data_IF_503036339943
#
_entry.id   IF_503036339943
#
_cell.length_a   1.000
_cell.length_b   1.000
_cell.length_c   1.000
_cell.angle_alpha   90.00
_cell.angle_beta   90.00
_cell.angle_gamma   90.00
#
_symmetry.space_group_name_H-M   'P 1'
#
loop_
_entity.id
_entity.type
_entity.pdbx_description
1 polymer ?
2 non-polymer ?
3 water ?
#
# COMPACT_ATOMS: atom_id res chain seq x y z
N UNK A 4 -22.25 16.79 -15.53
CA UNK A 4 -22.56 15.84 -16.64
C UNK A 4 -24.07 15.53 -16.70
N UNK A 5 -24.46 14.37 -16.17
CA UNK A 5 -25.90 14.05 -15.92
C UNK A 5 -26.34 14.94 -14.77
N UNK A 6 -25.38 15.43 -14.00
CA UNK A 6 -25.75 16.12 -12.78
C UNK A 6 -24.64 16.99 -12.22
N UNK A 7 -24.60 17.11 -10.89
CA UNK A 7 -23.58 17.88 -10.22
C UNK A 7 -22.38 16.97 -9.94
N UNK A 8 -21.59 16.70 -10.96
CA UNK A 8 -20.47 15.79 -10.85
C UNK A 8 -19.20 16.49 -11.28
N UNK A 9 -19.22 17.83 -11.36
CA UNK A 9 -18.07 18.57 -11.69
C UNK A 9 -17.59 19.35 -10.48
N UNK A 10 -16.29 19.41 -10.32
CA UNK A 10 -15.73 20.20 -9.19
C UNK A 10 -14.44 20.80 -9.67
N UNK A 11 -14.22 22.08 -9.50
CA UNK A 11 -12.92 22.60 -9.91
C UNK A 11 -12.77 22.38 -11.44
N UNK A 12 -11.58 22.07 -11.94
CA UNK A 12 -11.51 21.60 -13.35
C UNK A 12 -11.74 20.11 -13.62
N UNK A 13 -12.49 19.41 -12.79
CA UNK A 13 -12.64 17.96 -12.93
C UNK A 13 -14.05 17.52 -13.04
N UNK A 14 -14.25 16.32 -13.62
CA UNK A 14 -15.53 15.70 -13.77
C UNK A 14 -15.36 14.39 -13.07
N UNK A 15 -16.28 14.03 -12.16
CA UNK A 15 -16.20 12.78 -11.39
C UNK A 15 -16.92 11.69 -12.08
N UNK A 16 -16.42 10.45 -12.01
CA UNK A 16 -17.05 9.35 -12.70
C UNK A 16 -17.29 8.19 -11.78
N UNK A 17 -16.94 6.99 -12.22
CA UNK A 17 -17.20 5.79 -11.39
C UNK A 17 -16.41 5.66 -10.05
N UNK A 18 -17.06 5.08 -9.04
CA UNK A 18 -16.39 4.73 -7.79
C UNK A 18 -15.32 3.66 -7.96
N UNK A 19 -14.10 3.93 -7.51
CA UNK A 19 -13.08 2.92 -7.52
C UNK A 19 -12.90 2.25 -6.15
N UNK A 20 -13.31 2.89 -5.06
CA UNK A 20 -13.01 2.35 -3.71
C UNK A 20 -13.83 3.13 -2.69
N UNK A 21 -14.10 2.55 -1.52
CA UNK A 21 -14.86 3.25 -0.45
C UNK A 21 -14.05 3.17 0.81
N UNK A 22 -14.08 4.19 1.66
CA UNK A 22 -13.30 4.01 2.87
C UNK A 22 -14.17 4.47 4.01
N UNK A 23 -13.57 4.55 5.20
CA UNK A 23 -14.30 5.03 6.40
C UNK A 23 -14.96 6.34 6.15
N UNK A 24 -14.25 7.28 5.51
CA UNK A 24 -14.72 8.65 5.47
C UNK A 24 -15.20 9.06 4.07
N UNK A 25 -15.36 8.13 3.16
CA UNK A 25 -16.03 8.53 1.91
C UNK A 25 -15.67 7.55 0.78
N UNK A 26 -15.28 8.06 -0.37
CA UNK A 26 -14.95 7.14 -1.44
C UNK A 26 -14.02 7.78 -2.46
N UNK A 27 -13.42 6.97 -3.31
CA UNK A 27 -12.47 7.52 -4.24
C UNK A 27 -13.13 7.25 -5.61
N UNK A 28 -13.22 8.28 -6.46
CA UNK A 28 -13.74 8.03 -7.79
C UNK A 28 -12.74 8.31 -8.91
N UNK A 29 -12.91 7.62 -10.02
CA UNK A 29 -12.14 8.06 -11.20
C UNK A 29 -12.67 9.41 -11.64
N UNK A 30 -11.78 10.28 -12.07
CA UNK A 30 -12.17 11.61 -12.47
C UNK A 30 -11.44 11.91 -13.78
N UNK A 31 -11.78 13.02 -14.45
CA UNK A 31 -10.95 13.42 -15.61
C UNK A 31 -10.89 14.93 -15.67
N UNK A 32 -9.78 15.47 -16.12
CA UNK A 32 -9.65 16.90 -16.21
C UNK A 32 -10.58 17.30 -17.36
N UNK A 33 -11.35 18.37 -17.21
CA UNK A 33 -12.52 18.56 -18.08
C UNK A 33 -12.11 19.07 -19.49
N UNK A 34 -10.98 19.75 -19.55
CA UNK A 34 -10.44 20.34 -20.74
C UNK A 34 -9.52 19.33 -21.48
N UNK A 35 -8.78 18.52 -20.74
CA UNK A 35 -7.80 17.61 -21.33
C UNK A 35 -8.20 16.15 -21.34
N UNK A 36 -9.20 15.78 -20.54
CA UNK A 36 -9.57 14.38 -20.46
C UNK A 36 -8.58 13.55 -19.61
N UNK A 37 -7.52 14.16 -19.13
CA UNK A 37 -6.51 13.43 -18.31
C UNK A 37 -7.11 12.81 -17.01
N UNK A 38 -6.88 11.53 -16.73
CA UNK A 38 -7.53 10.88 -15.57
C UNK A 38 -6.87 11.21 -14.25
N UNK A 39 -7.69 11.31 -13.20
CA UNK A 39 -7.24 11.52 -11.83
C UNK A 39 -8.05 10.62 -10.90
N UNK A 40 -7.59 10.46 -9.65
CA UNK A 40 -8.38 9.71 -8.60
C UNK A 40 -8.78 10.73 -7.54
N UNK A 41 -10.09 10.95 -7.36
CA UNK A 41 -10.59 11.99 -6.50
C UNK A 41 -11.14 11.29 -5.25
N UNK A 42 -10.45 11.48 -4.12
CA UNK A 42 -11.02 11.02 -2.84
C UNK A 42 -11.97 12.10 -2.36
N UNK A 43 -13.19 11.71 -2.03
CA UNK A 43 -14.19 12.64 -1.55
C UNK A 43 -14.47 12.34 -0.08
N UNK A 44 -14.05 13.23 0.82
CA UNK A 44 -14.20 12.91 2.21
C UNK A 44 -15.44 13.66 2.67
N UNK A 45 -16.37 12.90 3.25
CA UNK A 45 -17.68 13.39 3.74
C UNK A 45 -17.43 14.06 5.13
N UNK A 46 -17.51 15.37 5.17
CA UNK A 46 -17.23 16.15 6.33
C UNK A 46 -18.20 15.95 7.48
N UNK A 47 -19.43 15.58 7.19
CA UNK A 47 -20.34 15.22 8.27
C UNK A 47 -19.92 13.89 8.89
N UNK A 48 -19.54 12.90 8.08
CA UNK A 48 -18.99 11.71 8.71
C UNK A 48 -17.70 12.01 9.54
N UNK A 49 -16.83 12.86 9.04
CA UNK A 49 -15.67 13.28 9.83
C UNK A 49 -16.06 13.92 11.18
N UNK A 50 -17.01 14.85 11.15
CA UNK A 50 -17.45 15.48 12.39
C UNK A 50 -18.07 14.43 13.32
N UNK A 51 -18.80 13.47 12.74
CA UNK A 51 -19.46 12.44 13.54
C UNK A 51 -18.54 11.64 14.40
N UNK A 52 -17.37 11.24 13.87
CA UNK A 52 -16.48 10.44 14.61
C UNK A 52 -15.49 11.38 15.31
N UNK A 53 -15.73 12.69 15.19
CA UNK A 53 -14.89 13.67 15.88
C UNK A 53 -13.38 13.59 15.58
N UNK A 54 -13.03 13.57 14.27
CA UNK A 54 -11.63 13.45 13.85
C UNK A 54 -11.31 14.56 12.86
N UNK A 55 -11.94 15.71 13.08
CA UNK A 55 -11.74 16.85 12.23
C UNK A 55 -10.27 17.30 12.22
N UNK A 56 -9.67 17.52 13.41
CA UNK A 56 -8.26 17.88 13.54
C UNK A 56 -7.30 16.80 12.92
N UNK A 57 -7.58 15.53 13.10
CA UNK A 57 -6.67 14.50 12.57
C UNK A 57 -6.72 14.45 11.02
N UNK A 58 -7.94 14.60 10.45
CA UNK A 58 -8.14 14.64 8.98
C UNK A 58 -7.39 15.82 8.47
N UNK A 59 -7.63 17.03 8.97
CA UNK A 59 -6.86 18.19 8.52
C UNK A 59 -5.35 18.07 8.63
N UNK A 60 -4.82 17.57 9.75
CA UNK A 60 -3.38 17.29 9.82
C UNK A 60 -2.91 16.32 8.72
N UNK A 61 -3.67 15.26 8.50
CA UNK A 61 -3.28 14.28 7.49
C UNK A 61 -3.28 14.92 6.05
N UNK A 62 -4.32 15.63 5.68
CA UNK A 62 -4.38 16.30 4.39
C UNK A 62 -3.20 17.29 4.22
N UNK A 63 -2.94 18.05 5.28
CA UNK A 63 -1.84 18.99 5.18
C UNK A 63 -0.49 18.29 4.98
N UNK A 64 -0.31 17.16 5.66
CA UNK A 64 0.91 16.41 5.57
C UNK A 64 1.05 15.83 4.14
N UNK A 65 -0.02 15.25 3.62
CA UNK A 65 0.00 14.58 2.38
C UNK A 65 0.24 15.58 1.21
N UNK A 66 -0.19 16.83 1.39
CA UNK A 66 0.07 17.86 0.39
C UNK A 66 1.54 18.01 0.02
N UNK A 67 2.41 17.68 0.97
CA UNK A 67 3.84 17.89 0.82
C UNK A 67 4.60 16.61 0.48
N UNK A 68 3.92 15.47 0.43
CA UNK A 68 4.59 14.25 0.05
C UNK A 68 5.10 14.38 -1.40
N UNK A 69 6.30 13.89 -1.61
CA UNK A 69 6.82 13.80 -2.93
C UNK A 69 7.83 12.68 -3.02
N UNK A 70 7.43 11.60 -3.66
CA UNK A 70 8.28 10.43 -3.68
C UNK A 70 7.82 9.74 -4.96
N UNK A 71 8.77 9.23 -5.75
CA UNK A 71 8.36 8.71 -7.03
C UNK A 71 7.53 7.46 -6.87
N UNK A 72 7.45 6.83 -5.68
CA UNK A 72 6.62 5.61 -5.65
C UNK A 72 5.40 5.74 -4.68
N UNK A 73 4.96 6.97 -4.50
CA UNK A 73 3.69 7.33 -3.79
C UNK A 73 2.87 8.24 -4.69
N UNK A 74 1.60 7.84 -4.83
CA UNK A 74 0.61 8.57 -5.53
C UNK A 74 0.64 10.01 -5.05
N UNK A 75 0.74 10.94 -5.99
CA UNK A 75 0.83 12.38 -5.72
C UNK A 75 -0.57 12.96 -5.39
N UNK A 76 -0.57 14.06 -4.68
CA UNK A 76 -1.80 14.79 -4.38
C UNK A 76 -1.61 16.10 -5.15
N UNK A 77 -2.41 16.33 -6.19
CA UNK A 77 -2.39 17.56 -7.04
C UNK A 77 -3.17 18.71 -6.44
N UNK A 78 -4.34 18.42 -5.87
CA UNK A 78 -5.09 19.52 -5.32
C UNK A 78 -6.15 19.08 -4.33
N UNK A 79 -6.51 19.98 -3.42
CA UNK A 79 -7.56 19.73 -2.41
C UNK A 79 -8.58 20.82 -2.54
N UNK A 80 -9.81 20.48 -2.76
CA UNK A 80 -10.80 21.53 -2.79
C UNK A 80 -11.74 21.23 -1.65
N UNK A 81 -11.99 22.19 -0.79
CA UNK A 81 -12.96 21.92 0.24
C UNK A 81 -14.24 22.75 0.10
N UNK A 82 -15.33 22.08 0.35
CA UNK A 82 -16.66 22.64 0.41
C UNK A 82 -17.22 22.36 1.79
N UNK A 83 -18.35 22.97 2.11
CA UNK A 83 -18.95 22.77 3.44
C UNK A 83 -19.24 21.29 3.65
N UNK A 84 -19.52 20.54 2.60
CA UNK A 84 -19.84 19.14 2.90
C UNK A 84 -18.78 18.05 2.56
N UNK A 85 -17.73 18.44 1.86
CA UNK A 85 -16.71 17.44 1.44
C UNK A 85 -15.35 18.06 1.30
N UNK A 86 -14.30 17.26 1.44
CA UNK A 86 -13.02 17.65 0.87
C UNK A 86 -12.80 16.80 -0.39
N UNK A 87 -12.37 17.40 -1.49
CA UNK A 87 -12.08 16.63 -2.68
C UNK A 87 -10.54 16.59 -2.77
N UNK A 88 -9.93 15.42 -2.70
CA UNK A 88 -8.48 15.36 -2.83
C UNK A 88 -8.19 14.82 -4.23
N UNK A 89 -7.75 15.68 -5.12
CA UNK A 89 -7.53 15.24 -6.50
C UNK A 89 -6.15 14.61 -6.57
N UNK A 90 -6.11 13.31 -6.86
CA UNK A 90 -4.84 12.60 -6.78
C UNK A 90 -4.43 12.01 -8.09
N UNK A 91 -3.15 11.64 -8.17
CA UNK A 91 -2.71 10.91 -9.32
C UNK A 91 -3.47 9.58 -9.57
N UNK A 92 -3.91 9.32 -10.81
CA UNK A 92 -4.53 8.05 -11.16
C UNK A 92 -3.44 7.20 -11.82
N UNK A 93 -3.36 5.92 -11.46
CA UNK A 93 -2.40 4.99 -12.14
C UNK A 93 -3.13 3.80 -12.78
N UNK A 94 -2.77 3.48 -14.02
CA UNK A 94 -3.54 2.60 -14.87
C UNK A 94 -3.37 1.10 -14.58
N UNK A 95 -2.25 0.69 -14.02
CA UNK A 95 -2.00 -0.75 -13.84
C UNK A 95 -2.88 -1.46 -12.82
N UNK A 96 -3.59 -0.70 -12.00
CA UNK A 96 -4.41 -1.30 -10.98
C UNK A 96 -3.50 -1.78 -9.86
N UNK A 97 -4.06 -2.66 -9.06
CA UNK A 97 -3.44 -3.04 -7.83
C UNK A 97 -2.47 -4.22 -8.03
N UNK A 98 -1.33 -4.14 -7.38
CA UNK A 98 -0.35 -5.15 -7.54
C UNK A 98 -0.91 -6.56 -7.28
N UNK A 99 -1.65 -6.76 -6.20
CA UNK A 99 -2.12 -8.15 -5.99
C UNK A 99 -3.03 -8.69 -7.11
N UNK A 100 -3.93 -7.85 -7.63
CA UNK A 100 -4.78 -8.23 -8.78
C UNK A 100 -3.94 -8.58 -10.00
N UNK A 101 -2.89 -7.82 -10.24
CA UNK A 101 -2.00 -8.11 -11.36
C UNK A 101 -1.41 -9.50 -11.25
N UNK A 102 -0.78 -9.77 -10.11
CA UNK A 102 -0.17 -11.03 -9.87
C UNK A 102 -1.18 -12.17 -9.98
N UNK A 103 -2.38 -11.88 -9.50
CA UNK A 103 -3.46 -12.83 -9.52
C UNK A 103 -3.85 -13.13 -10.96
N UNK A 104 -4.03 -12.11 -11.78
CA UNK A 104 -4.29 -12.36 -13.17
C UNK A 104 -3.09 -12.96 -13.97
N UNK A 105 -1.87 -12.46 -13.77
CA UNK A 105 -0.75 -12.90 -14.60
C UNK A 105 0.20 -13.87 -13.90
N UNK A 106 -0.10 -14.20 -12.65
CA UNK A 106 0.79 -15.05 -11.88
C UNK A 106 2.10 -14.37 -11.54
N UNK A 107 3.04 -15.11 -10.99
CA UNK A 107 4.32 -14.53 -10.56
C UNK A 107 5.16 -13.73 -11.57
N UNK A 108 6.01 -12.85 -11.03
CA UNK A 108 6.83 -11.95 -11.80
C UNK A 108 8.18 -12.59 -11.84
N UNK A 109 8.87 -12.36 -12.96
CA UNK A 109 10.22 -12.86 -13.06
C UNK A 109 11.10 -12.23 -11.94
N UNK A 110 12.06 -13.00 -11.42
CA UNK A 110 12.86 -12.54 -10.26
C UNK A 110 13.47 -11.13 -10.30
N UNK A 111 14.20 -10.80 -11.37
CA UNK A 111 14.74 -9.44 -11.50
C UNK A 111 13.66 -8.35 -11.39
N UNK A 112 12.52 -8.58 -12.06
CA UNK A 112 11.36 -7.72 -12.03
C UNK A 112 10.78 -7.62 -10.59
N UNK A 113 10.67 -8.76 -9.90
CA UNK A 113 10.26 -8.77 -8.48
C UNK A 113 11.17 -7.89 -7.66
N UNK A 114 12.49 -8.00 -7.85
CA UNK A 114 13.40 -7.15 -7.12
C UNK A 114 13.33 -5.65 -7.44
N UNK A 115 13.19 -5.29 -8.72
CA UNK A 115 12.98 -3.88 -9.14
C UNK A 115 11.77 -3.29 -8.33
N UNK A 116 10.63 -3.94 -8.47
CA UNK A 116 9.38 -3.50 -7.86
C UNK A 116 9.47 -3.50 -6.35
N UNK A 117 10.00 -4.57 -5.78
CA UNK A 117 10.25 -4.58 -4.34
C UNK A 117 11.11 -3.45 -3.80
N UNK A 118 12.21 -3.10 -4.48
CA UNK A 118 13.03 -1.97 -4.00
C UNK A 118 12.25 -0.61 -4.04
N UNK A 119 11.42 -0.45 -5.07
CA UNK A 119 10.56 0.80 -5.14
C UNK A 119 9.53 0.82 -3.99
N UNK A 120 8.86 -0.32 -3.75
CA UNK A 120 7.84 -0.42 -2.66
C UNK A 120 8.50 -0.12 -1.29
N UNK A 121 9.63 -0.77 -1.02
CA UNK A 121 10.24 -0.51 0.30
C UNK A 121 10.79 0.89 0.43
N UNK A 122 11.21 1.52 -0.68
CA UNK A 122 11.65 2.90 -0.50
C UNK A 122 10.39 3.75 -0.07
N UNK A 123 9.25 3.49 -0.70
CA UNK A 123 8.07 4.32 -0.44
C UNK A 123 7.68 4.14 1.03
N UNK A 124 7.77 2.89 1.47
CA UNK A 124 7.44 2.54 2.91
C UNK A 124 8.29 3.25 3.89
N UNK A 125 9.58 3.21 3.64
CA UNK A 125 10.52 3.92 4.43
C UNK A 125 10.22 5.42 4.41
N UNK A 126 9.91 5.97 3.25
CA UNK A 126 9.57 7.42 3.26
C UNK A 126 8.31 7.65 4.15
N UNK A 127 7.32 6.78 4.03
CA UNK A 127 6.15 6.99 4.90
C UNK A 127 6.51 6.89 6.38
N UNK A 128 7.34 5.92 6.74
CA UNK A 128 7.86 5.86 8.15
C UNK A 128 8.49 7.12 8.58
N UNK A 129 9.26 7.75 7.70
CA UNK A 129 9.82 9.04 8.01
C UNK A 129 8.86 10.23 8.00
N UNK A 130 7.77 10.20 7.22
CA UNK A 130 7.00 11.47 7.00
C UNK A 130 5.52 11.52 7.43
N UNK A 131 4.91 10.39 7.67
CA UNK A 131 3.51 10.40 8.02
C UNK A 131 3.47 11.04 9.39
N UNK A 132 2.46 11.87 9.66
CA UNK A 132 2.42 12.58 10.97
C UNK A 132 2.27 11.55 12.03
N UNK A 133 1.51 10.50 11.71
CA UNK A 133 1.23 9.47 12.67
C UNK A 133 1.45 8.19 11.92
N UNK A 134 2.07 7.24 12.60
CA UNK A 134 2.41 6.04 11.93
C UNK A 134 1.12 5.26 11.82
N UNK A 135 0.73 4.78 10.64
CA UNK A 135 -0.29 3.71 10.55
C UNK A 135 0.16 2.64 9.63
N UNK A 136 -0.47 1.47 9.79
CA UNK A 136 0.09 0.25 9.32
C UNK A 136 -0.08 0.10 7.82
N UNK A 137 1.01 -0.22 7.13
CA UNK A 137 0.95 -0.32 5.66
C UNK A 137 -0.15 -1.25 5.32
N UNK A 138 -0.88 -0.99 4.26
CA UNK A 138 -1.88 -1.92 3.76
C UNK A 138 -1.45 -2.49 2.39
N UNK A 139 -1.13 -3.80 2.31
CA UNK A 139 -0.65 -4.29 1.03
C UNK A 139 -1.48 -4.01 -0.19
N UNK A 140 -2.80 -4.00 -0.03
CA UNK A 140 -3.68 -3.71 -1.15
C UNK A 140 -3.50 -2.27 -1.70
N UNK A 141 -2.80 -1.43 -0.95
CA UNK A 141 -2.62 -0.10 -1.45
C UNK A 141 -1.50 0.05 -2.47
N UNK A 142 -0.84 -1.05 -2.84
CA UNK A 142 0.32 -0.97 -3.69
C UNK A 142 -0.25 -1.09 -5.09
N UNK A 143 -0.04 -0.06 -5.88
CA UNK A 143 -0.61 -0.08 -7.22
C UNK A 143 0.52 -0.07 -8.27
N UNK A 144 0.17 -0.18 -9.58
CA UNK A 144 1.20 -0.26 -10.67
C UNK A 144 0.87 0.82 -11.67
N UNK A 145 1.85 1.59 -12.10
CA UNK A 145 1.59 2.63 -13.09
C UNK A 145 1.76 2.13 -14.53
N UNK A 146 1.66 3.03 -15.51
CA UNK A 146 1.62 2.61 -16.94
C UNK A 146 2.98 2.08 -17.36
N UNK A 147 3.99 2.33 -16.54
CA UNK A 147 5.41 1.99 -16.84
C UNK A 147 5.85 0.80 -16.02
N UNK A 148 4.87 0.13 -15.41
CA UNK A 148 5.16 -1.01 -14.53
C UNK A 148 6.03 -0.63 -13.34
N UNK A 149 5.80 0.55 -12.73
CA UNK A 149 6.51 0.91 -11.52
C UNK A 149 5.48 0.94 -10.38
N UNK A 150 5.94 0.62 -9.16
CA UNK A 150 5.08 0.69 -7.94
C UNK A 150 4.65 2.09 -7.62
N UNK A 151 3.39 2.24 -7.22
CA UNK A 151 2.90 3.49 -6.68
C UNK A 151 1.96 3.12 -5.50
N UNK A 152 2.31 3.53 -4.28
CA UNK A 152 1.50 3.28 -3.11
C UNK A 152 0.48 4.43 -2.88
N UNK A 153 -0.77 4.07 -2.80
CA UNK A 153 -1.87 4.99 -2.43
C UNK A 153 -1.86 5.21 -0.90
N UNK A 154 -2.06 6.46 -0.43
CA UNK A 154 -1.92 6.77 0.97
C UNK A 154 -2.92 5.89 1.76
N UNK A 155 -2.48 5.46 2.94
CA UNK A 155 -3.23 4.45 3.65
C UNK A 155 -3.54 4.87 5.09
N UNK A 156 -3.52 6.16 5.39
CA UNK A 156 -3.92 6.62 6.70
C UNK A 156 -5.44 6.68 6.87
N UNK A 157 -5.91 7.68 7.65
CA UNK A 157 -7.34 7.79 7.93
C UNK A 157 -8.15 7.99 6.66
N UNK A 158 -7.59 8.73 5.67
CA UNK A 158 -8.32 8.97 4.41
C UNK A 158 -8.18 7.85 3.39
N UNK A 159 -7.67 6.69 3.82
CA UNK A 159 -7.53 5.54 2.96
C UNK A 159 -8.88 5.20 2.33
N UNK A 160 -8.90 5.04 1.01
CA UNK A 160 -10.14 4.76 0.35
C UNK A 160 -9.99 3.47 -0.45
N UNK A 161 -8.90 2.74 -0.26
CA UNK A 161 -8.65 1.52 -1.08
C UNK A 161 -9.63 0.40 -0.77
N UNK A 162 -10.53 0.13 -1.72
CA UNK A 162 -11.53 -0.96 -1.66
C UNK A 162 -11.37 -1.86 -2.94
N UNK A 163 -12.20 -2.90 -3.06
CA UNK A 163 -11.81 -4.19 -3.72
C UNK A 163 -11.49 -4.40 -5.21
N UNK A 164 -11.26 -5.69 -5.54
CA UNK A 164 -10.47 -6.07 -6.70
C UNK A 164 -10.65 -7.44 -7.34
N UNK A 165 -10.59 -8.53 -6.56
CA UNK A 165 -10.61 -9.89 -7.15
C UNK A 165 -10.92 -11.03 -6.12
N UNK A 166 -10.30 -12.19 -6.33
CA UNK A 166 -10.32 -13.31 -5.34
C UNK A 166 -8.88 -13.79 -4.96
N UNK A 167 -8.74 -14.98 -4.38
CA UNK A 167 -7.37 -15.46 -4.05
C UNK A 167 -6.62 -15.95 -5.29
N UNK A 174 -8.84 -12.49 3.33
CA UNK A 174 -9.16 -11.27 4.07
C UNK A 174 -8.52 -11.28 5.45
N UNK A 175 -8.80 -12.32 6.25
CA UNK A 175 -8.18 -12.47 7.57
C UNK A 175 -6.68 -12.58 7.49
N UNK A 176 -5.97 -11.50 7.80
CA UNK A 176 -4.54 -11.51 7.51
C UNK A 176 -3.80 -10.34 8.13
N UNK A 177 -2.80 -10.66 8.93
CA UNK A 177 -2.09 -9.68 9.75
C UNK A 177 -0.85 -10.34 10.30
N UNK A 178 0.11 -9.54 10.77
CA UNK A 178 1.36 -10.01 11.34
C UNK A 178 1.13 -10.81 12.65
N UNK A 179 2.07 -11.72 13.00
CA UNK A 179 1.90 -12.61 14.17
C UNK A 179 1.50 -11.86 15.46
N UNK A 180 2.27 -10.84 15.85
CA UNK A 180 2.03 -10.10 17.10
C UNK A 180 0.72 -9.31 17.11
N UNK A 181 0.24 -8.95 15.92
CA UNK A 181 -1.07 -8.32 15.78
C UNK A 181 -2.22 -9.28 16.07
N UNK A 182 -2.22 -10.44 15.45
CA UNK A 182 -3.34 -11.38 15.69
C UNK A 182 -3.26 -12.10 17.08
N UNK A 183 -2.08 -12.15 17.68
CA UNK A 183 -1.96 -12.65 19.06
C UNK A 183 -2.39 -11.62 20.10
N UNK A 184 -2.90 -10.47 19.66
CA UNK A 184 -3.30 -9.46 20.62
C UNK A 184 -2.18 -9.01 21.53
N UNK A 185 -0.97 -8.85 20.99
CA UNK A 185 0.17 -8.25 21.75
C UNK A 185 0.43 -6.80 21.41
N UNK A 186 1.11 -6.06 22.30
CA UNK A 186 1.53 -4.67 22.09
C UNK A 186 2.54 -4.65 20.93
N UNK A 187 2.41 -3.75 19.96
CA UNK A 187 3.31 -3.87 18.85
C UNK A 187 3.65 -2.50 18.28
N UNK A 188 4.65 -2.48 17.39
CA UNK A 188 5.17 -1.26 16.81
C UNK A 188 4.90 -1.37 15.30
N UNK A 189 4.22 -0.35 14.78
CA UNK A 189 3.93 -0.24 13.37
C UNK A 189 5.05 -0.63 12.43
N UNK A 190 6.22 -0.01 12.55
CA UNK A 190 7.32 -0.31 11.58
C UNK A 190 7.72 -1.81 11.50
N UNK A 191 7.64 -2.55 12.62
CA UNK A 191 7.95 -3.96 12.54
C UNK A 191 6.89 -4.74 11.85
N UNK A 192 5.61 -4.43 12.09
CA UNK A 192 4.53 -5.10 11.34
C UNK A 192 4.58 -4.75 9.84
N UNK A 193 4.97 -3.54 9.55
CA UNK A 193 5.15 -3.18 8.10
C UNK A 193 6.17 -4.07 7.33
N UNK A 194 7.25 -4.39 7.98
CA UNK A 194 8.27 -5.33 7.42
C UNK A 194 7.62 -6.67 7.08
N UNK A 195 6.83 -7.20 8.02
CA UNK A 195 6.14 -8.46 7.80
C UNK A 195 5.24 -8.34 6.58
N UNK A 196 4.53 -7.21 6.48
CA UNK A 196 3.64 -7.03 5.34
C UNK A 196 4.41 -6.95 3.99
N UNK A 197 5.58 -6.33 3.99
CA UNK A 197 6.48 -6.32 2.81
C UNK A 197 7.05 -7.70 2.45
N UNK A 198 7.19 -8.58 3.46
CA UNK A 198 7.59 -9.97 3.21
C UNK A 198 6.43 -10.67 2.54
N UNK A 199 5.20 -10.35 2.95
CA UNK A 199 4.07 -10.96 2.24
C UNK A 199 4.03 -10.45 0.75
N UNK A 200 4.31 -9.16 0.58
CA UNK A 200 4.35 -8.60 -0.82
C UNK A 200 5.51 -9.22 -1.66
N UNK A 201 6.69 -9.23 -1.13
CA UNK A 201 7.76 -9.89 -1.86
C UNK A 201 7.42 -11.36 -2.23
N UNK A 202 6.93 -12.12 -1.23
CA UNK A 202 6.54 -13.50 -1.45
C UNK A 202 5.51 -13.59 -2.57
N UNK A 203 4.52 -12.70 -2.62
CA UNK A 203 3.56 -12.82 -3.70
C UNK A 203 4.17 -12.47 -5.13
N UNK A 204 5.07 -11.51 -5.19
CA UNK A 204 5.75 -11.15 -6.45
C UNK A 204 6.55 -12.40 -6.95
N UNK A 205 7.28 -13.04 -6.03
CA UNK A 205 8.09 -14.20 -6.37
C UNK A 205 7.33 -15.52 -6.63
N UNK A 206 6.19 -15.75 -5.93
CA UNK A 206 5.59 -17.06 -5.92
C UNK A 206 4.21 -16.98 -6.50
N UNK A 207 3.72 -15.77 -6.70
CA UNK A 207 2.43 -15.70 -7.31
C UNK A 207 1.35 -16.17 -6.37
N UNK A 208 1.68 -16.38 -5.10
CA UNK A 208 0.65 -16.66 -4.10
C UNK A 208 0.99 -15.96 -2.79
N UNK A 209 0.01 -15.90 -1.87
CA UNK A 209 0.26 -15.46 -0.49
C UNK A 209 0.93 -16.59 0.22
N UNK A 210 1.83 -16.27 1.17
CA UNK A 210 2.62 -17.25 1.90
C UNK A 210 1.84 -17.93 3.02
N UNK A 211 0.66 -17.40 3.33
CA UNK A 211 -0.26 -18.10 4.23
C UNK A 211 -1.64 -17.94 3.63
N UNK A 212 -2.22 -19.06 3.19
CA UNK A 212 -3.50 -19.05 2.48
C UNK A 212 -4.36 -20.05 3.25
N UNK A 213 -5.67 -19.82 3.35
CA UNK A 213 -6.48 -20.65 4.26
C UNK A 213 -7.82 -20.01 4.60
N UNK A 214 -8.89 -20.41 3.92
CA UNK A 214 -10.24 -19.91 4.25
C UNK A 214 -10.67 -20.29 5.68
N UNK A 215 -10.09 -21.35 6.22
CA UNK A 215 -10.34 -21.67 7.63
C UNK A 215 -9.52 -20.74 8.55
N UNK A 216 -10.21 -19.78 9.15
CA UNK A 216 -9.56 -18.70 9.90
C UNK A 216 -8.80 -19.12 11.18
N UNK A 217 -8.87 -20.39 11.59
CA UNK A 217 -8.03 -20.83 12.69
C UNK A 217 -6.71 -21.44 12.22
N UNK A 218 -6.76 -22.20 11.12
CA UNK A 218 -5.55 -22.77 10.54
C UNK A 218 -4.67 -21.61 10.09
N UNK A 219 -5.30 -20.70 9.34
CA UNK A 219 -4.62 -19.50 8.83
C UNK A 219 -3.85 -18.81 9.93
N UNK A 220 -4.56 -18.45 10.99
CA UNK A 220 -3.97 -17.79 12.15
C UNK A 220 -2.89 -18.64 12.85
N UNK A 221 -3.16 -19.93 13.04
CA UNK A 221 -2.15 -20.82 13.63
C UNK A 221 -0.96 -20.86 12.68
N UNK A 222 -1.28 -20.92 11.38
CA UNK A 222 -0.25 -20.88 10.33
C UNK A 222 0.59 -19.61 10.43
N UNK A 223 -0.07 -18.46 10.36
CA UNK A 223 0.62 -17.19 10.65
C UNK A 223 1.52 -17.23 11.94
N UNK A 224 0.94 -17.49 13.12
CA UNK A 224 1.75 -17.53 14.37
C UNK A 224 2.78 -18.66 14.35
N UNK A 225 2.42 -19.76 13.69
CA UNK A 225 3.37 -20.86 13.40
C UNK A 225 4.50 -20.41 12.47
N UNK A 226 4.19 -19.56 11.49
CA UNK A 226 5.23 -19.03 10.60
C UNK A 226 5.77 -20.04 9.60
N UNK A 227 4.96 -21.03 9.23
CA UNK A 227 5.40 -22.02 8.25
C UNK A 227 4.92 -21.68 6.85
N UNK A 228 5.88 -21.48 5.95
CA UNK A 228 5.56 -21.13 4.57
C UNK A 228 6.38 -21.94 3.57
N UNK A 229 5.79 -22.15 2.41
CA UNK A 229 6.39 -22.95 1.34
C UNK A 229 7.39 -22.13 0.52
N UNK A 230 8.59 -22.68 0.30
CA UNK A 230 9.58 -22.03 -0.55
C UNK A 230 9.70 -22.85 -1.82
N UNK A 231 9.19 -22.34 -2.97
CA UNK A 231 9.27 -23.15 -4.19
C UNK A 231 10.70 -23.45 -4.61
N UNK A 232 10.87 -24.54 -5.38
CA UNK A 232 12.18 -24.97 -5.87
C UNK A 232 12.90 -23.93 -6.71
N UNK A 233 12.14 -23.21 -7.53
CA UNK A 233 12.74 -22.22 -8.38
C UNK A 233 13.28 -21.01 -7.61
N UNK A 234 12.83 -20.82 -6.36
CA UNK A 234 13.34 -19.65 -5.64
C UNK A 234 14.74 -19.93 -5.22
N UNK A 235 15.65 -18.99 -5.46
CA UNK A 235 17.04 -19.14 -5.01
C UNK A 235 17.12 -19.11 -3.50
N UNK A 236 18.31 -19.35 -2.97
CA UNK A 236 18.47 -19.32 -1.52
C UNK A 236 18.80 -17.95 -0.94
N UNK A 237 19.37 -17.06 -1.73
CA UNK A 237 19.72 -15.74 -1.21
C UNK A 237 18.43 -14.92 -0.95
N UNK A 238 17.41 -15.11 -1.80
CA UNK A 238 16.12 -14.44 -1.60
C UNK A 238 15.26 -15.22 -0.59
N UNK A 239 15.50 -16.52 -0.47
CA UNK A 239 14.77 -17.29 0.54
C UNK A 239 15.15 -16.87 1.95
N UNK A 240 16.41 -16.54 2.17
CA UNK A 240 16.81 -16.07 3.46
C UNK A 240 16.19 -14.72 3.83
N UNK A 241 16.00 -13.86 2.82
CA UNK A 241 15.31 -12.57 3.05
C UNK A 241 13.87 -12.83 3.40
N UNK A 242 13.19 -13.65 2.64
CA UNK A 242 11.81 -13.84 2.97
C UNK A 242 11.67 -14.33 4.41
N UNK A 243 12.58 -15.23 4.81
CA UNK A 243 12.49 -15.80 6.17
C UNK A 243 12.81 -14.76 7.22
N UNK A 244 13.73 -13.86 6.95
CA UNK A 244 14.05 -12.90 8.00
C UNK A 244 12.94 -11.79 8.11
N UNK A 245 12.21 -11.60 7.03
CA UNK A 245 11.13 -10.58 6.99
C UNK A 245 9.86 -11.15 7.54
N UNK A 246 9.64 -12.43 7.29
CA UNK A 246 8.48 -13.08 7.89
C UNK A 246 8.75 -13.76 9.27
N UNK A 247 9.88 -13.51 9.91
CA UNK A 247 10.08 -13.93 11.31
C UNK A 247 8.81 -13.67 12.11
N UNK A 248 8.27 -14.70 12.79
CA UNK A 248 7.07 -14.49 13.66
C UNK A 248 7.44 -13.60 14.83
N UNK A 249 8.66 -13.71 15.28
CA UNK A 249 9.08 -12.90 16.40
C UNK A 249 9.59 -11.52 16.02
N UNK A 250 8.76 -10.48 16.23
CA UNK A 250 9.07 -9.10 15.85
C UNK A 250 10.45 -8.63 16.32
N UNK A 251 10.95 -9.20 17.40
CA UNK A 251 12.26 -8.80 17.86
C UNK A 251 13.30 -9.46 16.97
N UNK A 252 12.96 -10.54 16.28
CA UNK A 252 13.98 -11.17 15.42
C UNK A 252 13.86 -10.74 13.92
N UNK A 253 12.83 -9.97 13.61
CA UNK A 253 12.44 -9.71 12.21
C UNK A 253 13.37 -8.67 11.58
N UNK A 254 13.57 -8.71 10.26
CA UNK A 254 14.48 -7.75 9.66
C UNK A 254 13.94 -6.34 9.86
N UNK A 255 14.80 -5.34 10.01
CA UNK A 255 14.43 -3.95 9.85
C UNK A 255 14.74 -3.50 8.40
N UNK A 256 14.32 -2.29 8.07
CA UNK A 256 14.61 -1.74 6.72
C UNK A 256 16.14 -1.68 6.48
N UNK A 257 16.94 -1.36 7.50
CA UNK A 257 18.40 -1.43 7.35
C UNK A 257 18.93 -2.81 7.02
N UNK A 258 18.37 -3.83 7.66
CA UNK A 258 18.76 -5.21 7.37
C UNK A 258 18.41 -5.56 5.93
N UNK A 259 17.20 -5.20 5.52
CA UNK A 259 16.88 -5.42 4.11
C UNK A 259 17.91 -4.69 3.25
N UNK A 260 18.28 -3.48 3.63
CA UNK A 260 19.13 -2.72 2.75
C UNK A 260 20.49 -3.40 2.54
N UNK A 261 20.92 -4.21 3.50
CA UNK A 261 22.24 -4.79 3.39
C UNK A 261 22.24 -6.20 2.84
N UNK A 262 21.04 -6.79 2.71
CA UNK A 262 20.95 -8.12 2.11
C UNK A 262 21.43 -8.09 0.64
N UNK A 263 22.17 -9.13 0.27
CA UNK A 263 22.85 -9.20 -1.01
C UNK A 263 21.90 -9.22 -2.18
N UNK A 264 20.81 -9.95 -2.01
CA UNK A 264 19.83 -9.96 -3.07
C UNK A 264 19.23 -8.59 -3.26
N UNK A 265 19.05 -7.82 -2.18
CA UNK A 265 18.29 -6.56 -2.28
C UNK A 265 19.13 -5.46 -2.84
N UNK A 266 20.38 -5.40 -2.38
CA UNK A 266 21.28 -4.30 -2.71
C UNK A 266 21.71 -4.29 -4.17
N UNK A 267 21.54 -5.39 -4.83
CA UNK A 267 21.90 -5.52 -6.22
C UNK A 267 21.20 -4.45 -7.07
N UNK A 268 21.95 -3.46 -7.55
CA UNK A 268 21.44 -2.63 -8.63
C UNK A 268 20.29 -1.80 -8.12
N UNK A 269 20.60 -1.09 -7.06
CA UNK A 269 19.67 -0.31 -6.27
C UNK A 269 19.97 1.21 -6.39
N UNK A 270 19.00 2.00 -6.92
CA UNK A 270 19.29 3.41 -7.08
C UNK A 270 19.53 4.09 -5.71
N UNK A 271 20.58 4.89 -5.59
CA UNK A 271 20.87 5.51 -4.25
C UNK A 271 19.77 6.48 -3.81
N UNK A 272 19.11 7.12 -4.78
CA UNK A 272 18.16 8.21 -4.39
C UNK A 272 16.96 7.55 -3.66
N UNK A 273 16.84 6.23 -3.73
CA UNK A 273 15.78 5.49 -3.01
C UNK A 273 15.98 5.44 -1.51
N UNK A 274 17.25 5.49 -1.03
CA UNK A 274 17.46 5.62 0.41
C UNK A 274 18.47 6.70 0.87
N UNK A 275 18.02 7.96 0.89
CA UNK A 275 18.94 9.02 1.25
C UNK A 275 19.28 9.04 2.75
N UNK A 276 20.54 9.40 3.03
CA UNK A 276 21.14 9.44 4.39
C UNK A 276 22.51 8.73 4.44
X LIG B 1 -5.92 -4.72 -13.24
X LIG B 1 -4.99 -5.93 -13.01
X LIG B 1 -5.77 -7.25 -13.11
X LIG B 1 -7.25 -6.95 -13.50
X LIG B 1 -7.32 -6.03 -14.74
X LIG B 1 -6.53 -4.78 -14.60
X LIG B 1 -7.37 -3.60 -14.99
X LIG B 1 -7.02 -2.24 -14.26
X LIG B 1 -7.88 -2.08 -13.04
X LIG B 1 -7.61 -0.99 -12.24
X LIG B 1 -6.96 0.16 -12.74
X LIG B 1 -6.72 1.23 -11.87
X LIG B 1 -8.04 -1.03 -10.92
X LIG B 1 -7.79 0.03 -10.06
X LIG B 1 -7.16 1.20 -10.54
X LIG B 1 -6.88 2.25 -9.64
X LIG B 1 -6.04 3.33 -9.95
X LIG B 1 -7.37 2.19 -8.38
X LIG B 1 -7.13 3.14 -7.50
X LIG B 1 -6.35 4.20 -7.77
X LIG B 1 -5.81 4.33 -9.02
X LIG B 1 -5.11 5.39 -9.06
X LIG B 1 -5.12 6.02 -7.87
X LIG B 1 -5.93 5.32 -7.03
X LIG B 1 -6.18 5.64 -5.66
X LIG B 1 -5.67 6.82 -5.13
X LIG B 1 -5.81 7.19 -3.79
X LIG B 1 -6.50 6.39 -2.99
X LIG B 1 -7.02 5.25 -3.44
X LIG B 1 -6.87 4.82 -4.76
#
# INVERSE_FOLDING_TARGET
GSKHDGRVKIGHYVLGDTLGVGTFGKVKIGEHQLTGHKVAVKILNRQKIRSLDVVGKIKREIQNLKLFRHPHIIKLYQVISTPTDFFMVMEYVSGGELFDYICKHGRVEEMEARRLFQQILSAVDYCHRHMVVHRDLKPENVLLDAHMNAKIADFGLSNMMSDGEFLRDSCGSPNYAAPEVISGRLYAGPEVDIWSCGVILYALLCGTLPFDDEHVPTLFKKIRGGVFYIPEYLNRSVATLLMHMLQVDPLKRATIKDIREHEWFKQDLPSYLFPE
TAK C1 C2 C3 C4 C5 N1 C6 C7 O1 C8 C9 C10 C11 C12 C13 C14 C15 C16 N2 C17 N3 N4 C18 C19 C20 C21 C22 N5 C23 C24
#
